data_IF_708295671605
#
_entry.id   IF_708295671605
#
_cell.length_a   1.000
_cell.length_b   1.000
_cell.length_c   1.000
_cell.angle_alpha   90.00
_cell.angle_beta   90.00
_cell.angle_gamma   90.00
#
_symmetry.space_group_name_H-M   'P 1'
#
loop_
_entity.id
_entity.type
_entity.pdbx_description
1 polymer ?
#
# COMPACT_ATOMS: atom_id res chain seq x y z
N UNK A 1 6.26 17.53 -13.33
CA UNK A 1 5.77 16.40 -14.06
C UNK A 1 7.05 15.05 -12.87
N UNK A 2 7.97 15.40 -12.94
CA UNK A 2 9.09 14.33 -12.16
C UNK A 2 8.32 13.76 -10.56
N UNK A 3 7.67 15.05 -9.74
CA UNK A 3 7.41 15.18 -8.42
C UNK A 3 5.98 14.17 -8.31
N UNK A 4 5.11 14.73 -9.45
CA UNK A 4 3.71 14.17 -9.56
C UNK A 4 4.01 12.63 -9.85
N UNK A 5 4.99 12.02 -10.61
CA UNK A 5 5.42 10.54 -11.11
C UNK A 5 5.53 9.80 -9.88
N UNK A 6 6.87 10.64 -8.65
CA UNK A 6 6.98 9.78 -7.33
C UNK A 6 5.92 9.70 -6.60
N UNK A 7 5.16 10.68 -6.14
CA UNK A 7 4.07 11.09 -5.28
C UNK A 7 2.84 9.70 -5.80
N UNK A 8 2.54 9.43 -7.46
CA UNK A 8 1.95 8.24 -7.76
C UNK A 8 2.47 6.96 -7.24
N UNK A 9 3.52 6.71 -7.31
CA UNK A 9 4.38 5.68 -7.13
C UNK A 9 4.33 5.62 -6.21
N UNK A 10 4.34 6.23 -5.33
CA UNK A 10 4.53 5.89 -3.75
C UNK A 10 3.19 5.79 -3.09
N UNK A 11 2.01 6.69 -3.63
CA UNK A 11 0.77 6.12 -3.57
C UNK A 11 0.64 4.61 -3.67
N UNK A 12 0.74 4.08 -5.15
CA UNK A 12 0.36 3.35 -5.62
C UNK A 12 1.36 2.01 -4.45
N UNK A 13 2.66 2.21 -4.74
CA UNK A 13 3.64 1.71 -3.20
C UNK A 13 2.50 1.12 -1.74
N UNK A 14 2.67 2.10 -1.31
CA UNK A 14 1.39 2.56 -0.46
C UNK A 14 0.01 1.27 -0.33
N UNK A 15 -0.85 1.88 -1.37
CA UNK A 15 -1.88 1.13 -1.10
C UNK A 15 -1.57 -0.33 -1.75
N UNK A 16 -0.05 -0.68 -2.42
CA UNK A 16 0.02 -2.19 -2.26
C UNK A 16 0.59 -2.53 -1.21
N UNK A 17 1.17 -1.47 -0.18
CA UNK A 17 1.93 -2.18 1.02
C UNK A 17 0.91 -1.78 2.29
N UNK A 18 -0.12 -1.17 2.31
CA UNK A 18 -1.24 -0.68 3.13
C UNK A 18 -1.40 -1.94 3.73
N UNK A 19 -2.03 -2.76 2.89
CA UNK A 19 -2.18 -4.28 3.72
C UNK A 19 -0.83 -4.90 4.28
N UNK A 20 0.32 -4.78 3.78
CA UNK A 20 1.39 -5.07 4.82
C UNK A 20 2.28 -3.98 5.28
N UNK A 21 1.58 -3.47 5.59
CA UNK A 21 2.33 -1.48 6.45
C UNK A 21 2.49 -2.11 7.78
N UNK A 22 2.60 -3.54 8.36
CA UNK A 22 1.87 -3.73 9.82
C UNK A 22 3.10 -4.71 9.82
N UNK A 23 3.40 -5.26 8.52
CA UNK A 23 3.89 -6.69 8.93
C UNK A 23 5.64 -6.26 9.47
N UNK A 24 6.00 -6.74 10.77
CA UNK A 24 7.33 -6.95 11.00
C UNK A 24 8.44 -7.79 10.00
N UNK A 25 9.35 -7.36 9.13
CA UNK A 25 10.10 -7.94 8.70
C UNK A 25 10.78 -9.12 9.77
N UNK A 26 11.17 -10.08 9.32
CA UNK A 26 11.91 -10.71 10.70
C UNK A 26 13.60 -10.39 11.13
N UNK A 27 14.06 -9.60 9.86
CA UNK A 27 15.50 -8.74 10.00
C UNK A 27 15.59 -7.21 9.29
N UNK A 28 15.81 -5.96 9.75
CA UNK A 28 16.32 -5.30 9.00
C UNK A 28 16.72 -5.54 7.82
N UNK A 29 15.72 -5.85 6.74
CA UNK A 29 16.20 -6.35 5.19
C UNK A 29 16.32 -5.18 4.94
N UNK A 30 15.26 -3.93 4.92
CA UNK A 30 16.04 -2.62 4.48
C UNK A 30 17.80 -2.26 4.05
N UNK A 31 18.23 -1.73 2.87
CA UNK A 31 19.71 -1.03 2.84
C UNK A 31 19.55 -0.33 3.84
N UNK A 32 20.62 -0.03 4.70
CA UNK A 32 20.99 1.01 6.22
C UNK A 32 21.77 2.39 5.61
N UNK A 33 21.62 2.25 3.74
CA UNK A 33 22.37 3.49 3.23
C UNK A 33 20.75 4.18 2.77
N UNK A 34 19.47 3.43 2.71
CA UNK A 34 18.89 3.94 1.89
C UNK A 34 17.53 4.05 2.99
N UNK A 35 17.52 3.25 4.20
CA UNK A 35 16.51 3.91 4.92
C UNK A 35 17.47 4.11 6.30
N UNK A 36 16.85 5.31 7.30
CA UNK A 36 17.47 5.94 8.30
C UNK A 36 16.82 5.42 9.77
N UNK A 37 15.48 4.89 9.41
CA UNK A 37 14.83 3.76 10.35
C UNK A 37 15.28 2.58 10.67
N UNK A 38 15.29 2.68 11.67
CA UNK A 38 15.64 0.95 12.69
C UNK A 38 14.76 -0.02 12.06
N UNK A 39 13.52 0.41 12.19
CA UNK A 39 12.42 -0.50 12.16
C UNK A 39 12.02 -1.51 11.35
N UNK A 40 11.76 -2.71 11.97
CA UNK A 40 11.47 -3.73 11.15
C UNK A 40 9.76 -3.44 10.71
N UNK A 41 9.27 -2.49 10.70
CA UNK A 41 7.98 -2.17 9.95
C UNK A 41 8.18 -1.50 8.49
N UNK A 42 7.34 -2.45 7.18
CA UNK A 42 7.33 -1.84 6.30
C UNK A 42 6.53 -0.44 6.39
N UNK A 43 5.62 -0.18 7.32
CA UNK A 43 5.09 1.06 7.66
C UNK A 43 5.91 2.55 7.95
N UNK A 44 7.12 1.99 8.88
CA UNK A 44 7.95 3.02 8.87
C UNK A 44 8.99 3.64 7.90
N UNK A 45 9.24 2.30 6.64
CA UNK A 45 10.21 2.86 6.00
C UNK A 45 9.16 3.70 4.86
N UNK A 46 7.66 3.11 4.76
CA UNK A 46 7.14 4.26 4.27
C UNK A 46 6.75 5.66 4.41
N UNK A 47 6.74 5.86 6.22
CA UNK A 47 6.47 7.11 6.71
C UNK A 47 7.58 7.79 6.63
N UNK A 48 9.05 7.17 6.17
CA UNK A 48 10.25 8.19 6.06
C UNK A 48 10.55 8.50 4.64
N UNK A 49 10.05 7.40 3.45
CA UNK A 49 9.59 8.17 2.03
C UNK A 49 8.82 9.19 1.99
N UNK A 50 7.49 9.05 2.91
CA UNK A 50 6.37 10.38 3.04
C UNK A 50 7.31 11.66 3.46
N UNK A 51 7.94 11.83 4.58
CA UNK A 51 8.89 12.84 5.23
C UNK A 51 9.63 13.07 3.87
N UNK A 52 10.25 12.47 3.42
CA UNK A 52 11.57 12.84 2.33
C UNK A 52 10.68 13.28 0.90
N UNK A 53 9.55 12.73 0.66
CA UNK A 53 8.63 13.91 -0.37
C UNK A 53 8.05 14.79 -0.01
N UNK A 54 8.17 15.01 1.59
CA UNK A 54 7.33 16.70 1.82
C UNK A 54 8.85 17.50 2.03
N UNK A 55 9.85 17.17 2.13
CA UNK A 55 11.15 17.92 2.15
C UNK A 55 11.37 18.04 0.96
N UNK A 56 10.98 17.13 -0.03
CA UNK A 56 11.77 17.50 -1.69
C UNK A 56 10.43 19.02 -1.75
N UNK A 57 9.43 18.43 -1.59
CA UNK A 57 8.45 20.02 -2.03
C UNK A 57 8.66 21.10 -1.57
N UNK A 58 9.43 20.80 -0.39
CA UNK A 58 9.69 22.32 0.23
C UNK A 58 11.22 22.85 -0.37
N UNK A 59 12.27 21.83 -0.78
CA UNK A 59 13.42 22.10 -1.47
C UNK A 59 13.23 22.91 -3.20
N UNK A 60 12.12 22.19 -3.23
CA UNK A 60 11.79 22.69 -4.62
C UNK A 60 11.05 24.22 -4.31
N UNK A 61 10.28 24.35 -3.98
CA UNK A 61 10.20 25.62 -3.41
C UNK A 61 10.84 26.55 -2.88
N UNK A 62 11.99 25.93 -3.05
CA UNK A 62 13.37 26.80 -2.17
C UNK A 62 13.88 27.24 -3.18
N UNK A 63 14.04 26.09 -4.33
CA UNK A 63 14.81 26.00 -5.45
C UNK A 63 16.26 25.80 -5.46
N UNK A 64 16.23 25.37 -4.17
CA UNK A 64 17.62 24.58 -4.40
C UNK A 64 17.66 23.40 -4.85
N UNK A 65 18.53 23.66 -6.10
CA UNK A 65 18.79 22.41 -7.25
C UNK A 65 20.55 21.31 -7.12
N UNK A 66 20.81 21.53 -5.75
CA UNK A 66 21.46 20.27 -5.47
C UNK A 66 21.21 19.32 -4.59
N UNK A 67 19.99 20.10 -3.52
CA UNK A 67 18.78 19.39 -2.42
C UNK A 67 17.93 18.55 -3.13
N UNK A 68 17.11 19.10 -4.15
CA UNK A 68 16.15 18.43 -5.42
C UNK A 68 16.72 17.20 -5.99
N UNK A 69 18.14 17.37 -6.39
CA UNK A 69 18.64 16.34 -7.34
C UNK A 69 18.78 15.14 -6.30
N UNK A 70 19.90 15.27 -5.18
CA UNK A 70 19.80 14.56 -4.01
C UNK A 70 18.97 13.59 -2.98
N UNK A 71 17.72 14.59 -3.27
CA UNK A 71 16.40 14.00 -2.48
C UNK A 71 15.52 13.52 -3.79
N UNK A 72 15.53 13.76 -5.18
CA UNK A 72 15.00 12.69 -6.19
C UNK A 72 15.52 11.39 -6.24
N UNK A 73 16.96 11.45 -6.41
CA UNK A 73 17.39 9.82 -6.34
C UNK A 73 17.44 9.24 -5.33
N UNK A 74 17.64 9.73 -3.81
CA UNK A 74 17.29 8.91 -2.84
C UNK A 74 15.69 8.52 -2.84
N UNK A 75 14.53 9.11 -3.05
CA UNK A 75 13.48 8.52 -3.45
C UNK A 75 13.26 7.70 -4.16
N UNK A 76 13.87 7.70 -5.25
CA UNK A 76 14.18 6.98 -6.41
C UNK A 76 14.33 5.40 -5.73
N UNK A 77 15.45 5.70 -5.23
CA UNK A 77 16.04 4.18 -4.93
C UNK A 77 15.02 3.87 -3.34
N UNK A 78 15.26 4.73 -2.85
CA UNK A 78 14.22 4.00 -2.13
C UNK A 78 12.78 3.79 -2.00
N UNK A 79 11.70 3.85 -3.10
CA UNK A 79 11.02 3.20 -4.09
C UNK A 79 10.94 2.09 -4.90
N UNK A 80 12.07 2.05 -5.57
CA UNK A 80 12.73 0.76 -5.80
C UNK A 80 12.81 -0.58 -5.09
N UNK A 81 13.63 -0.39 -4.11
CA UNK A 81 13.84 -0.61 -2.47
C UNK A 81 12.78 -1.61 -2.42
N UNK A 82 11.75 -0.65 -1.82
CA UNK A 82 10.57 -0.77 -1.80
C UNK A 82 10.01 -1.94 -2.51
N UNK A 83 9.56 -1.81 -3.66
CA UNK A 83 8.95 -2.18 -4.69
C UNK A 83 10.09 -3.66 -5.09
N UNK A 84 11.30 -4.24 -4.93
CA UNK A 84 11.75 -5.20 -5.15
C UNK A 84 11.42 -5.81 -3.96
N UNK A 85 11.89 -6.00 -2.80
CA UNK A 85 11.00 -6.29 -1.51
C UNK A 85 10.02 -6.54 -1.97
N UNK A 86 8.88 -5.42 -1.51
CA UNK A 86 7.35 -5.94 -2.37
C UNK A 86 7.37 -6.96 -3.24
N UNK A 87 7.70 -6.88 -4.23
CA UNK A 87 7.47 -8.17 -5.02
C UNK A 87 8.35 -9.61 -4.88
N UNK A 88 8.95 -9.19 -4.03
CA UNK A 88 10.01 -10.85 -3.46
C UNK A 88 8.96 -11.45 -2.27
N UNK A 89 8.09 -10.48 -1.98
CA UNK A 89 7.40 -10.58 -0.41
C UNK A 89 6.10 -11.74 -0.92
N UNK A 90 5.93 -11.68 -2.23
CA UNK A 90 4.50 -12.62 -2.86
C UNK A 90 5.37 -14.29 -3.00
N UNK A 91 6.89 -14.60 -2.99
CA UNK A 91 7.31 -15.10 -3.35
C UNK A 91 7.74 -16.08 -2.10
N UNK A 92 7.96 -15.50 -0.77
CA UNK A 92 8.37 -15.47 0.26
C UNK A 92 7.31 -15.95 1.58
N UNK A 93 5.91 -15.40 0.94
CA UNK A 93 4.58 -15.88 1.54
C UNK A 93 4.68 -17.40 1.89
N UNK A 94 5.47 -18.33 1.32
CA UNK A 94 5.31 -19.40 1.52
C UNK A 94 6.23 -19.72 2.80
N UNK A 95 7.17 -19.24 3.05
CA UNK A 95 8.60 -19.20 3.94
C UNK A 95 8.26 -19.00 5.52
N UNK A 96 7.37 -19.65 5.65
CA UNK A 96 6.68 -19.44 7.36
C UNK A 96 7.41 -20.61 8.12
N UNK A 97 8.11 -20.43 9.01
CA UNK A 97 8.25 -21.50 9.61
C UNK A 97 7.37 -22.55 10.59
N UNK A 98 6.53 -22.11 10.99
CA UNK A 98 5.08 -22.72 11.49
C UNK A 98 3.79 -22.87 10.63
N UNK A 99 3.34 -24.24 10.64
CA UNK A 99 2.13 -23.89 10.05
C UNK A 99 1.18 -23.28 10.24
N UNK A 100 0.86 -22.99 11.63
CA UNK A 100 -0.12 -22.32 11.97
C UNK A 100 0.11 -20.54 11.33
N UNK A 101 0.88 -19.74 11.49
CA UNK A 101 1.05 -18.88 10.43
C UNK A 101 0.73 -18.78 9.31
N UNK A 102 1.75 -19.95 8.63
CA UNK A 102 1.47 -19.97 6.80
C UNK A 102 -0.13 -20.34 6.59
N UNK A 103 -1.17 -20.81 7.49
CA UNK A 103 -2.68 -20.48 7.49
C UNK A 103 -3.16 -19.17 7.08
N UNK A 104 -2.77 -18.63 8.28
CA UNK A 104 -3.68 -16.86 8.42
C UNK A 104 -2.84 -16.43 7.72
N UNK A 105 -1.80 -16.68 7.33
CA UNK A 105 -1.23 -15.72 6.46
C UNK A 105 -1.42 -16.00 4.16
N UNK A 106 -1.80 -16.84 4.20
CA UNK A 106 -2.94 -17.69 3.29
C UNK A 106 -4.48 -17.00 2.81
N UNK A 107 -4.61 -16.70 4.18
CA UNK A 107 -6.05 -16.40 4.27
C UNK A 107 -6.24 -14.77 3.93
N UNK A 108 -5.43 -14.15 5.01
CA UNK A 108 -4.93 -12.46 4.72
C UNK A 108 -4.61 -12.44 3.26
N UNK A 109 -4.29 -12.97 2.49
CA UNK A 109 -3.75 -13.03 0.99
C UNK A 109 -5.29 -13.18 0.31
N UNK A 110 -5.38 -13.72 0.11
CA UNK A 110 -6.97 -13.95 -0.32
C UNK A 110 -7.94 -13.26 -0.14
N UNK A 111 -7.93 -12.53 1.18
CA UNK A 111 -8.81 -11.45 1.76
C UNK A 111 -8.53 -10.01 0.82
N UNK A 112 -7.11 -10.06 0.66
CA UNK A 112 -6.65 -8.88 -0.09
C UNK A 112 -7.15 -8.90 -1.55
N UNK A 113 -6.21 -9.83 -2.34
CA UNK A 113 -6.97 -10.07 -3.53
C UNK A 113 -8.32 -9.27 -3.78
N UNK A 114 -9.02 -9.93 -2.91
CA UNK A 114 -10.67 -9.81 -2.78
C UNK A 114 -10.84 -8.16 -2.79
N UNK A 115 -10.05 -7.76 -1.95
CA UNK A 115 -10.21 -6.36 -1.44
C UNK A 115 -10.13 -5.96 -2.97
N UNK A 116 -9.28 -5.58 -3.31
CA UNK A 116 -8.10 -5.10 -4.33
C UNK A 116 -9.54 -5.64 -5.75
N UNK A 117 -9.59 -6.79 -6.10
CA UNK A 117 -10.78 -6.93 -6.91
C UNK A 117 -12.15 -5.85 -6.82
N UNK A 118 -12.46 -5.75 -5.80
CA UNK A 118 -13.60 -5.22 -4.83
C UNK A 118 -13.57 -3.45 -5.13
N UNK A 119 -12.47 -2.88 -4.78
CA UNK A 119 -12.15 -1.73 -5.41
C UNK A 119 -12.16 -1.36 -6.77
N UNK A 120 -10.92 -2.12 -7.18
CA UNK A 120 -11.35 -2.08 -8.76
C UNK A 120 -13.04 -2.22 -9.55
N UNK A 121 -13.55 -3.00 -9.36
CA UNK A 121 -14.91 -3.01 -9.74
C UNK A 121 -15.87 -1.59 -8.98
N UNK A 122 -15.85 -1.48 -7.78
CA UNK A 122 -16.17 -0.04 -7.50
C UNK A 122 -15.53 1.27 -8.29
N UNK A 123 -14.71 1.32 -8.40
CA UNK A 123 -14.11 2.24 -9.51
C UNK A 123 -15.01 2.21 -10.77
N UNK A 124 -14.49 1.26 -10.84
CA UNK A 124 -15.39 1.03 -12.77
C UNK A 124 -17.13 1.14 -12.49
N UNK A 125 -17.76 0.74 -11.45
CA UNK A 125 -19.41 1.01 -11.58
C UNK A 125 -19.25 3.07 -11.25
N UNK A 126 -18.29 3.60 -10.64
CA UNK A 126 -18.49 5.00 -10.20
C UNK A 126 -18.03 6.06 -11.40
N UNK A 127 -17.13 5.43 -12.76
CA UNK A 127 -16.63 5.71 -13.68
C UNK A 127 -17.72 5.71 -14.84
N UNK A 128 -18.54 4.85 -15.07
CA UNK A 128 -19.73 4.41 -15.33
C UNK A 128 -20.99 5.35 -14.98
N UNK A 129 -21.41 5.45 -13.89
CA UNK A 129 -21.94 6.74 -13.17
C UNK A 129 -21.64 8.07 -13.54
N UNK A 130 -20.54 8.33 -13.14
CA UNK A 130 -20.04 9.75 -13.94
C UNK A 130 -20.48 10.17 -15.68
N UNK A 131 -20.73 8.92 -16.25
CA UNK A 131 -20.91 8.74 -17.91
C UNK A 131 -22.57 8.83 -18.31
N UNK A 132 -22.97 8.10 -17.21
CA UNK A 132 -24.87 8.04 -17.81
C UNK A 132 -25.80 8.89 -16.98
N UNK A 133 -26.34 9.44 -17.92
CA UNK A 133 -27.25 10.46 -17.86
C UNK A 133 -28.41 11.14 -17.35
N UNK A 134 -28.92 9.04 -17.73
CA UNK A 134 -30.23 8.45 -17.19
C UNK A 134 -30.79 8.70 -15.73
N UNK A 135 -31.62 9.11 -15.18
CA UNK A 135 -31.73 8.94 -13.86
C UNK A 135 -32.52 7.53 -13.92
N UNK A 136 -32.83 6.79 -13.88
CA UNK A 136 -32.67 4.87 -13.90
C UNK A 136 -31.80 4.55 -13.47
N UNK A 137 -30.97 4.65 -14.65
CA UNK A 137 -29.76 3.95 -14.65
C UNK A 137 -28.40 4.28 -13.53
N UNK A 138 -28.56 5.58 -13.58
CA UNK A 138 -28.00 6.70 -11.99
C UNK A 138 -28.40 5.68 -10.65
N UNK A 139 -29.12 6.15 -10.67
CA UNK A 139 -29.89 5.23 -9.26
C UNK A 139 -29.25 3.44 -9.13
N UNK A 140 -29.63 3.06 -10.38
CA UNK A 140 -29.29 1.70 -9.83
C UNK A 140 -28.09 1.68 -9.65
N UNK A 141 -27.00 2.62 -10.64
CA UNK A 141 -25.27 2.29 -10.29
C UNK A 141 -25.09 2.80 -8.88
N UNK A 142 -25.93 3.84 -8.57
CA UNK A 142 -25.64 4.32 -6.61
C UNK A 142 -25.77 3.46 -5.86
N UNK A 143 -26.66 2.47 -5.64
CA UNK A 143 -27.31 1.24 -4.92
C UNK A 143 -26.13 0.48 -5.15
N UNK A 144 -25.76 -0.06 -6.30
CA UNK A 144 -24.34 -0.96 -6.66
C UNK A 144 -23.07 -0.70 -5.89
N UNK A 145 -22.69 1.07 -6.25
CA UNK A 145 -21.31 0.71 -5.52
C UNK A 145 -21.67 1.27 -3.83
N UNK A 146 -22.72 1.76 -3.66
CA UNK A 146 -23.22 1.78 -1.95
C UNK A 146 -23.41 0.48 -1.34
N UNK A 147 -23.85 -0.89 -2.32
CA UNK A 147 -23.37 -2.37 -1.79
C UNK A 147 -21.78 -2.65 -2.18
N UNK A 148 -21.19 -2.42 -2.93
CA UNK A 148 -19.67 -2.50 -2.83
C UNK A 148 -18.93 -1.81 -1.59
N UNK A 149 -19.13 -0.81 -1.35
CA UNK A 149 -19.01 0.19 -0.39
C UNK A 149 -18.80 -0.91 0.58
N UNK A 150 -20.06 -1.16 0.96
CA UNK A 150 -20.76 -1.86 1.95
C UNK A 150 -19.87 -3.47 2.30
N UNK A 151 -19.87 -4.05 1.32
CA UNK A 151 -18.74 -5.26 1.13
C UNK A 151 -17.07 -5.28 1.21
N UNK A 152 -16.69 -4.16 0.75
CA UNK A 152 -15.58 -3.56 1.38
C UNK A 152 -14.92 -3.24 2.88
N UNK A 153 -16.04 -2.64 3.44
CA UNK A 153 -16.22 -2.70 5.36
C UNK A 153 -16.21 -3.55 5.80
N UNK A 154 -16.85 -4.47 5.50
CA UNK A 154 -16.84 -5.62 5.63
C UNK A 154 -15.51 -6.84 5.58
N UNK A 155 -14.93 -6.31 4.14
CA UNK A 155 -13.86 -7.05 4.12
C UNK A 155 -12.86 -6.71 4.51
N UNK A 156 -12.45 -5.59 4.69
CA UNK A 156 -11.50 -4.57 5.24
C UNK A 156 -11.45 -5.22 7.31
N UNK A 157 -12.70 -5.33 7.69
CA UNK A 157 -12.88 -5.77 9.24
C UNK A 157 -12.38 -7.10 9.32
N UNK A 158 -13.00 -8.49 8.56
CA UNK A 158 -12.22 -9.41 8.14
C UNK A 158 -10.72 -9.50 8.38
N UNK A 159 -10.23 -8.50 7.37
CA UNK A 159 -8.42 -8.44 7.22
C UNK A 159 -8.11 -7.75 8.55
N UNK A 160 -8.74 -6.81 9.18
CA UNK A 160 -8.24 -6.48 10.63
C UNK A 160 -7.89 -7.32 11.66
N UNK A 161 -9.27 -8.36 11.80
CA UNK A 161 -9.00 -9.80 12.65
C UNK A 161 -7.97 -10.61 12.11
N UNK A 162 -7.94 -10.54 10.75
CA UNK A 162 -6.71 -11.93 10.71
C UNK A 162 -5.17 -11.32 11.16
N UNK A 163 -5.54 -9.80 10.73
CA UNK A 163 -3.90 -9.27 11.57
C UNK A 163 -3.76 -9.18 13.03
N UNK A 164 -4.86 -9.21 13.16
CA UNK A 164 -4.41 -9.27 14.96
C UNK A 164 -4.01 -10.31 15.54
N UNK A 165 -4.66 -11.73 14.93
CA UNK A 165 -4.66 -13.29 15.45
C UNK A 165 -2.84 -13.23 14.76
N UNK A 166 -2.30 -12.83 13.68
CA UNK A 166 -1.20 -12.77 13.33
C UNK A 166 -0.32 -12.13 14.14
N UNK A 167 -0.62 -10.97 14.27
CA UNK A 167 0.04 -9.76 15.84
C UNK A 167 0.19 -10.75 17.05
N UNK A 168 -0.75 -11.60 17.43
CA UNK A 168 -0.86 -12.75 18.80
C UNK A 168 0.03 -14.02 18.51
N UNK A 169 0.20 -13.91 17.39
CA UNK A 169 1.07 -15.38 16.85
C UNK A 169 2.12 -14.91 16.77
N UNK A 170 2.70 -13.95 16.51
CA UNK A 170 4.44 -13.37 16.47
C UNK A 170 5.06 -12.60 17.30
N UNK A 171 4.02 -12.55 18.19
CA UNK A 171 4.50 -11.82 19.47
C UNK A 171 5.48 -13.43 20.37
#
# INVERSE_FOLDING_TARGET
MLLQTLENQLNRLRQRCAPLAHHATLSARFDRHLFHTRSTLLQACLDEADDNLTALRRAVEQQQLPQITWLTEHLASQLEAISRETASWSLREWDSASPGLARWQRKRVQHQEFERRLVEMTRERKERLAQVTGFEEQQKLHREVEAFEARLARCRHALARIDNVLARLTR
#
